data_IF_804062906329
#
_entry.id   IF_804062906329
#
_cell.length_a   1.000
_cell.length_b   1.000
_cell.length_c   1.000
_cell.angle_alpha   90.00
_cell.angle_beta   90.00
_cell.angle_gamma   90.00
#
_symmetry.space_group_name_H-M   'P 1'
#
loop_
_entity.id
_entity.type
_entity.pdbx_description
1 polymer ?
#
# COMPACT_ATOMS: atom_id res chain seq x y z
N UNK A 1 12.89 -15.30 -1.29
CA UNK A 1 12.51 -14.00 -0.12
C UNK A 1 12.26 -12.84 -0.70
N UNK A 2 11.03 -12.45 -0.34
CA UNK A 2 10.74 -10.98 -0.96
C UNK A 2 11.44 -9.85 -0.06
N UNK A 3 12.13 -9.01 -0.72
CA UNK A 3 12.41 -8.01 -0.01
C UNK A 3 11.78 -6.72 -0.13
N UNK A 4 11.13 -6.24 1.04
CA UNK A 4 10.35 -5.14 0.76
C UNK A 4 11.09 -3.68 0.27
N UNK A 5 12.36 -3.55 0.61
CA UNK A 5 13.24 -2.75 0.00
C UNK A 5 13.40 -2.39 -1.19
N UNK A 6 13.38 -3.11 -1.82
CA UNK A 6 13.40 -3.53 -3.61
C UNK A 6 11.51 -3.10 -3.80
N UNK A 7 11.06 -2.71 -3.43
CA UNK A 7 9.25 -2.98 -3.46
C UNK A 7 8.48 -1.31 -3.47
N UNK A 8 9.60 -0.59 -2.73
CA UNK A 8 8.88 0.99 -2.44
C UNK A 8 10.31 1.95 -2.56
N UNK A 9 9.78 3.24 -3.24
CA UNK A 9 11.11 4.24 -3.18
C UNK A 9 10.04 5.59 -3.06
N UNK A 10 10.45 6.24 -2.91
CA UNK A 10 10.35 8.07 -2.61
C UNK A 10 9.03 8.29 -3.34
N UNK A 11 9.38 7.79 -4.46
CA UNK A 11 8.81 8.33 -5.80
C UNK A 11 6.83 7.98 -5.57
N UNK A 12 7.06 6.49 -4.52
CA UNK A 12 5.41 5.74 -4.52
C UNK A 12 5.10 6.44 -2.68
N UNK A 13 6.00 6.97 -2.50
CA UNK A 13 5.61 7.69 -0.91
C UNK A 13 4.88 9.76 -1.08
N UNK A 14 3.78 9.10 -0.28
CA UNK A 14 2.87 10.72 -0.23
C UNK A 14 2.30 11.02 1.01
N UNK A 15 2.61 12.51 1.40
CA UNK A 15 2.37 12.69 2.94
C UNK A 15 1.42 13.68 2.25
N UNK A 16 0.29 13.84 3.81
CA UNK A 16 -0.87 14.75 3.92
C UNK A 16 -1.40 14.57 2.81
N UNK A 17 -1.92 13.83 1.93
CA UNK A 17 -2.87 14.12 1.15
C UNK A 17 -4.25 14.31 1.25
N UNK A 18 -4.79 15.24 0.92
CA UNK A 18 -6.17 15.67 1.46
C UNK A 18 -7.13 15.21 0.54
N UNK A 19 -7.40 13.77 0.67
CA UNK A 19 -8.86 13.10 0.26
C UNK A 19 -9.44 12.02 1.18
N UNK A 20 -10.33 12.52 0.74
CA UNK A 20 -12.05 12.51 1.44
C UNK A 20 -12.61 11.38 1.63
N UNK A 21 -12.04 10.26 0.43
CA UNK A 21 -13.03 9.17 0.62
C UNK A 21 -11.97 7.77 0.12
N UNK A 22 -12.40 6.30 0.57
CA UNK A 22 -12.04 5.53 -0.12
C UNK A 22 -11.75 5.17 -1.53
N UNK A 23 -12.30 5.64 -1.79
CA UNK A 23 -12.59 5.36 -3.87
C UNK A 23 -11.34 6.65 -4.27
N UNK A 24 -11.38 7.88 -3.56
CA UNK A 24 -10.64 8.69 -3.75
C UNK A 24 -8.88 8.12 -3.65
N UNK A 25 -8.81 7.71 -2.52
CA UNK A 25 -7.60 6.73 -1.90
C UNK A 25 -6.95 6.19 -3.16
N UNK A 26 -8.19 5.07 -3.34
CA UNK A 26 -7.52 3.79 -4.15
C UNK A 26 -7.73 4.54 -5.75
N UNK A 27 -7.92 5.29 -6.43
CA UNK A 27 -7.81 6.02 -7.61
C UNK A 27 -6.43 6.65 -7.56
N UNK A 28 -6.31 7.34 -6.40
CA UNK A 28 -4.98 8.20 -6.23
C UNK A 28 -3.92 7.82 -6.66
N UNK A 29 -4.01 6.35 -5.53
CA UNK A 29 -2.69 5.42 -5.51
C UNK A 29 -2.26 4.42 -6.89
N UNK A 30 -3.66 3.64 -6.74
CA UNK A 30 -3.18 3.32 -7.96
C UNK A 30 -3.21 3.79 -9.63
N UNK A 31 -3.35 5.64 -9.94
CA UNK A 31 -2.99 6.28 -10.96
C UNK A 31 -1.30 6.58 -10.94
N UNK A 32 -1.31 6.73 -9.35
CA UNK A 32 0.59 6.70 -9.21
C UNK A 32 1.63 5.39 -9.29
N UNK A 33 0.98 4.51 -9.12
CA UNK A 33 1.26 3.24 -9.52
C UNK A 33 1.75 3.30 -11.47
N UNK A 34 0.64 3.51 -12.10
CA UNK A 34 0.48 3.35 -13.47
C UNK A 34 1.50 4.31 -13.71
N UNK A 35 1.33 5.50 -13.12
CA UNK A 35 2.07 6.76 -14.12
C UNK A 35 3.67 6.29 -13.40
N UNK A 36 3.78 5.39 -12.51
CA UNK A 36 5.57 4.87 -12.12
C UNK A 36 6.00 3.60 -12.88
N UNK A 37 5.23 3.33 -13.74
CA UNK A 37 5.04 2.10 -14.60
C UNK A 37 5.58 0.77 -13.53
N UNK A 38 4.51 0.85 -13.02
CA UNK A 38 4.52 -0.81 -11.97
C UNK A 38 3.36 -1.67 -12.67
N UNK A 39 2.42 -0.74 -13.52
CA UNK A 39 1.79 -1.98 -14.02
C UNK A 39 2.38 -1.83 -15.44
N UNK A 40 1.67 -2.97 -16.45
CA UNK A 40 1.60 -3.49 -17.56
C UNK A 40 1.34 -2.43 -19.00
N UNK A 41 2.27 -2.24 -19.78
CA UNK A 41 1.63 -1.08 -20.86
C UNK A 41 1.03 0.20 -20.48
N UNK A 42 1.95 1.13 -19.58
CA UNK A 42 1.54 2.59 -19.15
C UNK A 42 1.28 3.19 -20.15
N UNK A 43 0.45 3.28 -21.41
CA UNK A 43 0.45 3.97 -22.08
C UNK A 43 -1.44 3.17 -22.36
N UNK A 44 -1.68 2.36 -21.75
CA UNK A 44 -2.92 2.14 -21.88
C UNK A 44 -3.94 2.22 -20.50
N UNK A 45 -4.74 3.52 -20.59
CA UNK A 45 -5.24 3.47 -18.99
C UNK A 45 -6.48 2.12 -18.66
N UNK A 46 -6.72 1.47 -19.71
CA UNK A 46 -7.53 0.62 -19.24
C UNK A 46 -6.93 -0.71 -18.32
N UNK A 47 -6.05 -0.66 -18.12
CA UNK A 47 -4.83 -1.48 -17.13
C UNK A 47 -4.84 -0.90 -15.59
N UNK A 48 -5.00 0.40 -15.60
CA UNK A 48 -4.74 1.44 -14.22
C UNK A 48 -6.63 1.12 -14.52
N UNK A 49 -7.76 1.00 -14.63
CA UNK A 49 -9.13 0.04 -14.33
C UNK A 49 -9.27 -0.87 -14.07
N UNK A 50 -8.30 -1.70 -14.57
CA UNK A 50 -8.25 -3.43 -14.44
C UNK A 50 -7.66 -3.42 -12.86
N UNK A 51 -6.26 -2.59 -12.76
CA UNK A 51 -5.98 -2.81 -11.39
C UNK A 51 -6.63 -2.10 -10.70
N UNK A 52 -7.19 -0.86 -10.26
CA UNK A 52 -8.66 -0.26 -9.10
C UNK A 52 -9.67 -1.28 -9.28
N UNK A 53 -10.24 -2.22 -10.18
CA UNK A 53 -11.44 -3.20 -10.15
C UNK A 53 -10.78 -4.48 -9.29
N UNK A 54 -9.65 -4.80 -9.36
CA UNK A 54 -8.99 -5.73 -8.79
C UNK A 54 -8.74 -5.37 -7.25
N UNK A 55 -8.46 -4.21 -6.90
CA UNK A 55 -8.39 -3.50 -4.77
C UNK A 55 -9.59 -3.57 -4.92
N UNK A 56 -10.83 -3.05 -5.83
CA UNK A 56 -12.17 -2.77 -5.23
C UNK A 56 -12.74 -4.68 -4.75
N UNK A 57 -12.38 -5.65 -5.76
CA UNK A 57 -12.99 -7.01 -5.56
C UNK A 57 -12.53 -7.44 -3.88
N UNK A 58 -11.47 -7.05 -4.02
CA UNK A 58 -10.69 -7.69 -3.02
C UNK A 58 -11.36 -6.83 -1.46
N UNK A 59 -11.97 -5.50 -1.64
CA UNK A 59 -12.03 -4.91 -0.42
C UNK A 59 -13.94 -5.48 -0.26
N UNK A 60 -14.89 -5.89 -1.11
CA UNK A 60 -15.69 -6.41 -0.96
C UNK A 60 -15.85 -7.63 -0.24
N UNK A 61 -14.76 -8.50 -0.46
CA UNK A 61 -14.54 -9.38 0.27
C UNK A 61 -14.51 -9.32 1.39
N UNK A 62 -13.61 -8.31 1.91
CA UNK A 62 -13.31 -8.07 3.43
C UNK A 62 -12.33 -6.89 3.45
N UNK A 63 -13.06 -5.95 4.33
CA UNK A 63 -11.99 -4.83 4.11
C UNK A 63 -10.50 -4.89 4.85
N UNK A 64 -10.04 -4.31 4.25
CA UNK A 64 -8.17 -4.50 4.06
C UNK A 64 -7.82 -3.19 5.49
N UNK A 65 -9.02 -2.75 6.25
CA UNK A 65 -8.36 -1.83 7.31
C UNK A 65 -8.08 -2.89 8.81
N UNK A 66 -7.23 -2.50 9.27
CA UNK A 66 -6.19 -3.37 10.05
C UNK A 66 -5.77 -3.06 11.51
N UNK A 67 -6.82 -1.65 11.25
CA UNK A 67 -6.55 -1.32 13.19
C UNK A 67 -5.51 -0.52 13.01
N UNK A 68 -5.68 0.49 13.86
CA UNK A 68 -4.61 1.67 14.21
C UNK A 68 -4.84 2.39 12.91
N UNK A 69 -5.72 3.00 12.58
CA UNK A 69 -5.88 3.83 11.34
C UNK A 69 -4.69 3.60 10.29
N UNK A 70 -4.90 2.01 10.21
CA UNK A 70 -3.98 1.61 8.96
C UNK A 70 -4.48 0.74 7.82
N UNK A 71 -4.43 1.52 6.55
CA UNK A 71 -5.08 0.00 5.27
C UNK A 71 -4.34 -0.38 5.01
N UNK A 72 -4.51 -1.22 4.27
CA UNK A 72 -3.54 -2.25 3.09
C UNK A 72 -4.16 -2.69 2.22
N UNK A 73 -4.64 -2.11 1.15
CA UNK A 73 -5.20 -2.35 0.08
C UNK A 73 -4.48 -2.82 -0.80
N UNK A 74 -5.10 -4.03 -1.40
CA UNK A 74 -3.92 -4.69 -2.49
C UNK A 74 -4.85 -5.61 -3.49
N UNK A 75 -3.94 -5.46 -4.71
CA UNK A 75 -4.41 -6.01 -5.90
C UNK A 75 -3.79 -7.32 -6.72
N UNK A 76 -4.30 -8.27 -6.33
CA UNK A 76 -3.29 -9.24 -7.51
C UNK A 76 -3.78 -10.07 -8.89
N UNK A 77 -3.17 -8.96 -10.07
CA UNK A 77 -3.32 -9.24 -11.25
C UNK A 77 -2.79 -9.23 -12.57
N UNK A 78 -3.15 -9.57 -13.19
CA UNK A 78 -1.90 -9.73 -14.60
C UNK A 78 -1.78 -8.57 -14.83
N UNK A 79 -2.00 -7.30 -14.46
CA UNK A 79 -2.04 -5.91 -15.46
C UNK A 79 -1.10 -5.40 -14.38
N UNK A 80 -0.37 -5.62 -13.10
CA UNK A 80 0.80 -5.32 -12.25
C UNK A 80 2.21 -6.21 -12.58
N UNK A 81 2.45 -5.33 -13.22
CA UNK A 81 4.55 -5.62 -13.78
C UNK A 81 5.05 -6.43 -12.86
N UNK A 82 5.48 -5.72 -11.87
CA UNK A 82 5.98 -5.94 -10.72
C UNK A 82 5.51 -5.85 -9.57
N UNK A 83 6.03 -6.66 -8.63
CA UNK A 83 5.41 -6.23 -7.35
C UNK A 83 5.56 -5.06 -6.91
N UNK A 84 4.96 -4.20 -6.32
CA UNK A 84 4.96 -2.90 -5.57
C UNK A 84 4.47 -2.49 -4.29
N UNK A 85 4.87 -1.68 -3.54
CA UNK A 85 3.97 -1.19 -2.35
C UNK A 85 4.27 0.77 -2.74
N UNK A 86 3.18 1.40 -2.72
CA UNK A 86 3.43 2.69 -2.52
C UNK A 86 2.29 2.89 -0.82
N UNK A 87 3.21 4.78 -0.56
CA UNK A 87 2.15 4.22 0.81
C UNK A 87 2.02 5.49 1.17
N UNK A 88 0.95 6.31 1.70
CA UNK A 88 -0.36 7.47 1.66
C UNK A 88 -0.18 7.72 3.34
N UNK A 89 0.24 9.34 4.10
CA UNK A 89 -0.24 9.58 5.08
C UNK A 89 -1.35 10.28 4.76
N UNK A 90 -2.66 10.56 5.15
CA UNK A 90 -3.87 11.02 4.60
C UNK A 90 -3.55 11.93 5.47
N UNK A 91 -3.82 13.82 5.55
CA UNK A 91 -4.58 14.59 6.35
C UNK A 91 -5.43 14.44 7.29
N UNK A 92 -6.27 13.82 7.43
CA UNK A 92 -7.20 13.52 7.93
C UNK A 92 -7.74 11.88 7.69
N UNK A 93 -8.06 11.35 8.87
CA UNK A 93 -8.92 9.86 9.07
C UNK A 93 -10.38 9.78 7.69
N UNK A 94 -10.16 8.72 7.20
CA UNK A 94 -11.49 8.78 6.67
C UNK A 94 -11.99 7.68 7.31
N UNK A 95 -13.82 7.55 6.55
CA UNK A 95 -14.52 6.32 6.11
C UNK A 95 -13.75 5.56 5.68
N UNK A 96 -12.91 3.95 6.11
CA UNK A 96 -12.93 3.09 4.87
C UNK A 96 -14.10 2.01 5.02
N UNK A 97 -14.52 1.40 5.84
CA UNK A 97 -15.70 0.26 5.51
C UNK A 97 -16.45 0.69 7.18
N UNK A 98 -17.62 0.40 7.65
CA UNK A 98 -18.53 0.51 8.36
C UNK A 98 -17.40 0.27 9.88
N UNK A 99 -17.70 1.20 10.53
CA UNK A 99 -16.74 1.10 11.61
C UNK A 99 -15.30 1.54 11.71
N UNK A 100 -15.09 1.58 10.50
CA UNK A 100 -13.21 1.83 10.75
C UNK A 100 -12.93 2.98 9.84
N UNK A 101 -11.44 3.54 10.62
CA UNK A 101 -11.53 4.56 9.96
C UNK A 101 -9.47 4.34 9.78
N UNK A 102 -9.44 5.06 8.71
CA UNK A 102 -7.99 4.96 7.98
C UNK A 102 -7.14 6.40 7.70
N UNK A 103 -6.21 6.49 8.42
CA UNK A 103 -5.02 7.85 7.65
C UNK A 103 -3.76 7.36 7.00
N UNK A 104 -4.17 6.24 6.99
CA UNK A 104 -2.30 5.74 6.99
C UNK A 104 -2.71 4.52 5.90
N UNK A 105 -1.76 4.48 4.75
CA UNK A 105 -2.57 3.42 3.38
C UNK A 105 -0.69 3.02 3.01
N UNK A 106 -0.92 1.33 2.88
CA UNK A 106 0.07 0.65 2.01
C UNK A 106 -0.82 -0.10 0.96
N UNK A 107 -0.84 0.89 -0.40
CA UNK A 107 -1.65 0.07 -1.29
C UNK A 107 -0.06 -1.43 -1.58
N UNK A 108 -0.68 -2.30 -2.37
CA UNK A 108 -0.14 -3.07 -2.52
C UNK A 108 -0.28 -3.71 -3.76
N UNK A 109 0.76 -4.01 -5.16
CA UNK A 109 0.24 -3.95 -6.06
C UNK A 109 0.96 -5.70 -6.23
N UNK A 110 1.08 -6.95 -6.55
CA UNK A 110 1.23 -8.24 -7.34
C UNK A 110 1.10 -8.60 -8.15
N UNK A 111 1.73 -9.10 -8.87
CA UNK A 111 1.42 -9.99 -10.36
C UNK A 111 0.97 -11.21 -10.14
N UNK A 112 -0.09 -11.82 -11.09
CA UNK A 112 -0.90 -13.10 -10.87
C UNK A 112 0.44 -13.65 -11.57
N UNK A 113 0.94 -13.33 -11.93
CA UNK A 113 2.17 -14.98 -13.02
C UNK A 113 3.16 -14.99 -11.70
N UNK A 114 3.15 -14.11 -10.95
CA UNK A 114 4.70 -14.47 -10.25
C UNK A 114 3.89 -14.40 -9.19
N UNK A 115 2.94 -14.67 -8.70
CA UNK A 115 2.47 -14.34 -7.06
C UNK A 115 2.36 -15.46 -6.03
N UNK A 116 2.07 -17.08 -6.09
CA UNK A 116 2.93 -17.76 -5.27
C UNK A 116 2.53 -17.50 -3.94
N UNK A 117 3.29 -17.38 -3.66
CA UNK A 117 3.23 -16.74 -1.31
C UNK A 117 3.70 -15.61 -1.20
N UNK A 118 4.27 -14.57 -2.92
CA UNK A 118 4.81 -13.58 -2.44
C UNK A 118 3.99 -11.99 -1.79
N UNK A 119 2.82 -12.29 -2.53
CA UNK A 119 1.57 -11.28 -1.65
C UNK A 119 1.70 -11.50 -0.38
N UNK A 120 1.47 -12.63 0.18
CA UNK A 120 1.15 -13.11 1.97
C UNK A 120 2.45 -12.79 2.31
N UNK A 121 3.68 -12.99 2.15
CA UNK A 121 5.11 -12.51 2.72
C UNK A 121 4.82 -10.98 2.79
N UNK A 122 4.82 -10.13 1.83
CA UNK A 122 3.97 -8.48 1.94
C UNK A 122 3.12 -8.23 2.91
N UNK A 123 2.14 -8.96 3.06
CA UNK A 123 1.08 -8.56 3.54
C UNK A 123 1.39 -8.70 5.27
N UNK A 124 2.46 -9.86 5.54
CA UNK A 124 2.84 -10.30 6.99
C UNK A 124 3.59 -9.14 7.23
N UNK A 125 4.74 -8.90 6.92
CA UNK A 125 5.68 -8.33 7.12
C UNK A 125 5.25 -6.23 7.35
N UNK A 126 4.42 -6.27 6.50
CA UNK A 126 3.22 -5.37 6.45
C UNK A 126 2.69 -5.05 7.90
N UNK A 127 1.62 -6.06 8.00
CA UNK A 127 1.11 -6.53 9.10
C UNK A 127 1.46 -6.07 10.53
N UNK A 128 2.82 -6.99 10.32
CA UNK A 128 3.50 -7.24 11.86
C UNK A 128 4.33 -5.93 12.20
N UNK A 129 4.56 -5.31 11.18
CA UNK A 129 5.55 -3.72 11.27
C UNK A 129 3.99 -3.04 11.94
N UNK A 130 3.14 -2.89 12.03
CA UNK A 130 1.97 -2.12 12.25
C UNK A 130 1.43 -2.79 13.54
N UNK A 131 1.97 -3.53 14.04
CA UNK A 131 1.42 -3.87 15.28
C UNK A 131 2.90 -3.19 16.32
N UNK A 132 3.79 -2.69 15.57
CA UNK A 132 4.44 -2.13 16.81
C UNK A 132 4.51 -0.82 16.67
N UNK A 133 4.85 -0.44 18.31
CA UNK A 133 4.33 0.98 18.32
C UNK A 133 5.09 1.75 18.05
N UNK A 134 6.37 1.60 17.94
CA UNK A 134 7.18 2.58 17.37
C UNK A 134 7.28 2.80 15.77
N UNK A 135 7.05 1.89 15.66
CA UNK A 135 6.73 2.31 13.71
C UNK A 135 5.51 3.28 13.54
N UNK A 136 3.98 3.12 14.30
CA UNK A 136 3.47 3.54 13.89
C UNK A 136 3.95 5.27 14.54
N UNK A 137 4.26 5.19 15.73
CA UNK A 137 4.96 6.48 16.19
C UNK A 137 5.55 7.37 14.82
N UNK A 138 6.60 6.57 14.79
CA UNK A 138 7.64 7.35 13.85
C UNK A 138 6.92 7.86 12.15
N UNK A 139 6.12 7.12 11.74
CA UNK A 139 5.29 7.03 10.41
C UNK A 139 4.49 7.93 10.73
N UNK A 140 3.91 8.38 12.32
CA UNK A 140 3.30 9.93 12.10
C UNK A 140 3.78 11.23 11.98
N UNK A 141 5.08 11.18 12.43
CA UNK A 141 5.75 11.87 12.61
C UNK A 141 6.90 12.22 12.08
N UNK A 142 6.81 11.42 10.63
CA UNK A 142 7.66 11.69 9.81
C UNK A 142 7.46 13.21 8.88
N UNK A 143 8.34 13.72 8.76
CA UNK A 143 8.36 15.01 8.03
C UNK A 143 8.66 15.05 6.79
N UNK A 144 9.11 14.30 6.02
CA UNK A 144 9.37 14.06 4.70
C UNK A 144 9.44 12.45 4.50
N UNK A 145 9.44 12.46 2.91
CA UNK A 145 9.46 11.24 1.80
C UNK A 145 10.76 10.40 2.40
N UNK A 146 12.00 11.09 2.59
CA UNK A 146 13.01 10.28 2.58
C UNK A 146 12.90 9.61 4.05
N UNK A 147 12.69 10.31 4.82
CA UNK A 147 12.59 10.24 6.09
C UNK A 147 11.22 9.05 6.01
N UNK A 148 10.01 9.37 5.79
CA UNK A 148 9.35 7.76 6.02
C UNK A 148 9.76 6.82 5.26
N UNK A 149 10.82 6.56 4.02
CA UNK A 149 11.14 5.20 3.58
C UNK A 149 12.28 4.79 4.22
N UNK A 150 12.82 5.55 4.65
CA UNK A 150 13.90 4.70 5.73
C UNK A 150 13.00 3.83 6.99
N UNK A 151 12.13 4.80 7.39
CA UNK A 151 11.56 4.01 8.61
C UNK A 151 11.02 2.79 7.71
N UNK A 152 10.17 2.70 6.94
CA UNK A 152 9.70 1.87 6.14
C UNK A 152 10.52 0.39 5.89
N UNK A 153 11.48 0.85 5.59
CA UNK A 153 12.94 0.30 5.52
C UNK A 153 13.47 -0.72 6.36
N UNK A 154 13.20 0.10 7.47
CA UNK A 154 13.95 -0.39 8.80
C UNK A 154 13.33 -1.48 9.30
N UNK A 155 11.84 -1.13 9.43
CA UNK A 155 11.09 -1.55 10.11
C UNK A 155 10.31 -2.74 9.51
N UNK A 156 9.88 -2.65 8.66
CA UNK A 156 9.60 -3.92 7.40
C UNK A 156 10.17 -4.87 6.94
N UNK A 157 11.65 -4.41 6.93
CA UNK A 157 12.62 -5.41 6.74
C UNK A 157 13.08 -6.31 7.97
N UNK A 158 13.19 -6.06 9.07
CA UNK A 158 13.35 -7.01 10.21
C UNK A 158 12.92 -8.45 10.38
N UNK A 159 13.51 -8.98 10.39
CA UNK A 159 13.35 -10.40 10.60
C UNK A 159 12.69 -10.75 12.23
N UNK A 160 11.52 -11.05 12.29
CA UNK A 160 10.62 -11.27 13.43
C UNK A 160 10.55 -12.92 13.70
N UNK A 161 11.10 -12.93 15.02
CA UNK A 161 11.12 -14.63 15.28
C UNK A 161 10.18 -14.41 16.13
N UNK A 162 9.07 -15.73 16.19
CA UNK A 162 7.84 -15.29 17.13
C UNK A 162 8.21 -16.42 17.97
#
# INVERSE_FOLDING_TARGET
>A
MININDLIDENLIFLDLDLKTKSEVLETMADILYKEGKLINSEDEKVKDGFIKALWDREEAFSTAVGFSFGIPHGKCEFVKDACISYARLKNEIEWAEDEKVKYIFMIGVSAEQAGNQHLEILIKLSTSILDDDFRKKLKEAENKKETLEIIKEYASKERTS
#
